data_IF_808330210377
#
_entry.id   IF_808330210377
#
_cell.length_a   1.000
_cell.length_b   1.000
_cell.length_c   1.000
_cell.angle_alpha   90.00
_cell.angle_beta   90.00
_cell.angle_gamma   90.00
#
_symmetry.space_group_name_H-M   'P 1'
#
loop_
_entity.id
_entity.type
_entity.pdbx_description
1 polymer ?
#
# COMPACT_ATOMS: atom_id res chain seq x y z
N UNK A 1 -12.79 4.40 -28.45
CA UNK A 1 -13.60 5.43 -27.86
C UNK A 1 -13.65 5.60 -26.72
N UNK A 2 -13.08 7.30 -26.36
CA UNK A 2 -13.14 7.43 -24.69
C UNK A 2 -13.97 7.92 -24.47
N UNK A 3 -15.30 7.15 -23.75
CA UNK A 3 -16.53 7.73 -23.45
C UNK A 3 -16.12 9.08 -22.76
N UNK A 4 -16.66 10.12 -23.10
CA UNK A 4 -15.96 11.53 -22.38
C UNK A 4 -17.38 11.58 -21.12
N UNK A 5 -17.42 11.49 -19.85
CA UNK A 5 -18.40 11.73 -18.79
C UNK A 5 -19.11 12.82 -19.20
N UNK A 6 -20.34 12.69 -18.99
CA UNK A 6 -21.31 14.19 -18.89
C UNK A 6 -20.72 15.00 -17.65
N UNK A 7 -20.77 16.54 -17.62
CA UNK A 7 -20.32 17.15 -16.85
C UNK A 7 -20.99 16.98 -15.09
N UNK A 8 -22.10 16.60 -15.40
CA UNK A 8 -22.66 15.93 -13.61
C UNK A 8 -22.14 14.85 -13.34
N UNK A 9 -21.75 13.58 -14.29
CA UNK A 9 -20.85 12.69 -13.26
C UNK A 9 -19.58 12.57 -13.14
N UNK A 10 -18.76 13.83 -13.93
CA UNK A 10 -17.61 14.30 -13.81
C UNK A 10 -17.15 15.03 -12.55
N UNK A 11 -18.33 15.92 -12.00
CA UNK A 11 -18.01 16.50 -10.60
C UNK A 11 -17.60 15.62 -9.14
N UNK A 12 -18.26 14.34 -9.05
CA UNK A 12 -17.82 13.92 -8.08
C UNK A 12 -16.18 13.18 -7.98
N UNK A 13 -15.83 12.67 -9.89
CA UNK A 13 -14.34 12.09 -8.89
C UNK A 13 -13.47 13.35 -9.19
N UNK A 14 -14.05 14.59 -9.55
CA UNK A 14 -13.29 15.93 -9.73
C UNK A 14 -13.00 16.13 -8.25
N UNK A 15 -14.09 16.36 -7.36
CA UNK A 15 -13.63 16.46 -6.26
C UNK A 15 -12.86 15.53 -5.44
N UNK A 16 -13.16 14.19 -5.35
CA UNK A 16 -12.71 13.10 -5.02
C UNK A 16 -10.73 13.25 -5.33
N UNK A 17 -10.31 13.96 -6.32
CA UNK A 17 -9.06 14.01 -7.20
C UNK A 17 -8.72 15.27 -6.17
N UNK A 18 -9.51 16.31 -5.99
CA UNK A 18 -8.76 17.86 -5.31
C UNK A 18 -8.53 17.22 -3.56
N UNK A 19 -9.72 16.41 -2.86
CA UNK A 19 -9.08 16.24 -1.77
C UNK A 19 -7.56 14.94 -1.97
N UNK A 20 -7.80 14.00 -2.55
CA UNK A 20 -6.70 13.09 -3.08
C UNK A 20 -5.08 14.34 -3.27
N UNK A 21 -5.50 15.05 -3.74
CA UNK A 21 -4.06 16.37 -3.88
C UNK A 21 -3.54 17.01 -2.62
N UNK A 22 -4.43 17.71 -2.07
CA UNK A 22 -4.58 18.31 -0.83
C UNK A 22 -4.14 17.71 0.47
N UNK A 23 -4.44 16.13 0.18
CA UNK A 23 -4.02 15.64 1.30
C UNK A 23 -2.05 15.37 0.74
N UNK A 24 -1.67 15.40 -0.43
CA UNK A 24 -0.16 15.14 -0.85
C UNK A 24 0.71 16.55 -0.66
N UNK A 25 -0.26 17.56 -1.14
CA UNK A 25 0.43 19.02 -0.63
C UNK A 25 0.31 19.11 1.18
N UNK A 26 -0.17 18.98 1.78
CA UNK A 26 -0.64 18.64 3.00
C UNK A 26 0.92 17.90 3.93
N UNK A 27 0.97 16.35 3.43
CA UNK A 27 2.57 15.86 3.43
C UNK A 27 3.73 16.65 3.51
N UNK A 28 3.60 17.29 2.27
CA UNK A 28 4.65 18.01 1.72
C UNK A 28 5.03 18.96 2.66
N UNK A 29 4.23 20.02 2.96
CA UNK A 29 4.23 21.14 3.87
C UNK A 29 4.58 20.77 4.80
N UNK A 30 4.11 19.66 5.91
CA UNK A 30 4.41 19.07 7.18
C UNK A 30 6.01 18.64 7.03
N UNK A 31 6.41 17.76 5.33
CA UNK A 31 7.81 17.43 5.67
C UNK A 31 9.32 19.10 5.38
N UNK A 32 8.46 19.78 4.81
CA UNK A 32 9.06 21.15 4.88
C UNK A 32 9.24 21.96 5.94
N UNK A 33 8.63 21.22 7.19
CA UNK A 33 7.99 22.07 8.25
C UNK A 33 7.65 23.38 8.27
N UNK A 34 6.14 23.56 7.61
CA UNK A 34 5.67 24.90 6.97
C UNK A 34 4.41 24.50 8.51
N UNK A 35 4.28 23.09 8.84
CA UNK A 35 2.99 22.64 9.63
C UNK A 35 3.35 21.94 10.62
N UNK A 36 3.15 22.50 11.88
CA UNK A 36 3.33 21.16 13.02
C UNK A 36 2.33 19.80 13.31
N UNK A 37 3.16 18.47 14.13
CA UNK A 37 2.68 17.70 13.95
C UNK A 37 1.27 17.84 14.43
N UNK A 38 0.53 18.43 15.47
CA UNK A 38 -0.76 18.74 15.73
C UNK A 38 -1.98 19.47 14.51
N UNK A 39 -1.21 20.57 13.74
CA UNK A 39 -1.69 20.76 12.74
C UNK A 39 -1.81 19.95 11.76
N UNK A 40 -0.79 18.81 11.42
CA UNK A 40 -1.33 17.82 10.46
C UNK A 40 -2.57 16.94 10.91
N UNK A 41 -2.09 16.80 11.64
CA UNK A 41 -3.20 15.64 12.07
C UNK A 41 -4.75 16.09 11.99
N UNK A 42 -4.98 17.61 12.70
CA UNK A 42 -6.23 18.51 12.51
C UNK A 42 -6.68 18.32 11.16
N UNK A 43 -5.51 19.14 10.11
CA UNK A 43 -6.12 18.92 8.97
C UNK A 43 -6.03 17.99 7.91
N UNK A 44 -5.22 16.89 8.30
CA UNK A 44 -6.01 15.42 8.03
C UNK A 44 -7.28 15.38 8.31
N UNK A 45 -7.54 15.00 9.28
CA UNK A 45 -8.99 14.62 10.18
C UNK A 45 -9.99 15.79 9.24
N UNK A 46 -9.89 17.18 8.83
CA UNK A 46 -10.85 17.57 8.20
C UNK A 46 -10.69 17.00 6.75
N UNK A 47 -9.86 16.46 6.18
CA UNK A 47 -9.88 16.00 4.78
C UNK A 47 -10.37 14.59 4.28
N UNK A 48 -10.45 14.12 5.52
CA UNK A 48 -10.75 12.69 6.13
C UNK A 48 -12.65 12.69 6.00
N UNK A 49 -12.70 14.06 7.03
CA UNK A 49 -14.49 14.10 6.93
C UNK A 49 -15.12 15.12 6.13
N UNK A 50 -14.14 16.00 4.87
CA UNK A 50 -14.71 15.94 3.94
C UNK A 50 -14.66 14.89 2.63
N UNK A 51 -13.89 13.57 2.33
CA UNK A 51 -13.98 12.45 2.02
C UNK A 51 -15.49 12.41 2.29
N UNK A 52 -15.38 11.61 3.65
CA UNK A 52 -16.50 10.74 4.34
C UNK A 52 -17.87 11.69 3.77
N UNK A 53 -18.04 13.37 4.08
CA UNK A 53 -19.17 13.68 3.61
C UNK A 53 -19.06 13.19 1.81
N UNK A 54 -18.51 13.67 1.08
CA UNK A 54 -18.25 13.56 -0.08
C UNK A 54 -18.88 11.46 -0.51
N UNK A 55 -18.86 10.84 0.02
CA UNK A 55 -19.17 9.53 -0.09
C UNK A 55 -20.12 8.85 0.66
N UNK A 56 -20.62 9.85 1.49
CA UNK A 56 -21.86 9.72 1.46
C UNK A 56 -23.41 9.35 1.11
N UNK A 57 -23.50 10.48 0.32
CA UNK A 57 -24.62 10.37 -0.88
C UNK A 57 -24.52 9.34 -1.87
N UNK A 58 -26.05 8.82 -2.38
CA UNK A 58 -26.62 7.78 -3.24
C UNK A 58 -26.40 8.43 -4.56
N UNK A 59 -25.11 7.97 -5.49
CA UNK A 59 -25.03 8.55 -6.74
C UNK A 59 -26.06 8.12 -7.69
N UNK A 60 -26.58 8.76 -8.82
CA UNK A 60 -27.47 8.20 -9.93
C UNK A 60 -26.59 6.91 -11.10
N UNK A 61 -25.22 7.75 -11.07
CA UNK A 61 -24.70 6.78 -11.66
C UNK A 61 -24.03 5.60 -11.64
N UNK A 62 -23.99 4.11 -12.35
CA UNK A 62 -23.62 3.38 -11.91
C UNK A 62 -21.47 3.56 -11.77
N UNK A 63 -21.54 4.27 -12.37
CA UNK A 63 -19.84 4.49 -12.62
C UNK A 63 -19.54 5.02 -11.19
N UNK A 64 -20.07 6.26 -11.11
CA UNK A 64 -20.32 7.28 -9.89
C UNK A 64 -20.09 5.94 -8.19
N UNK A 65 -21.34 5.09 -8.61
CA UNK A 65 -21.62 4.46 -7.27
C UNK A 65 -19.88 3.14 -7.37
N UNK A 66 -20.04 2.59 -8.17
CA UNK A 66 -18.54 2.05 -7.95
C UNK A 66 -17.59 2.57 -8.09
N UNK A 67 -17.35 3.62 -8.19
CA UNK A 67 -16.17 4.01 -7.72
C UNK A 67 -16.31 4.76 -6.01
N UNK A 68 -17.90 5.33 -5.53
CA UNK A 68 -17.73 5.67 -4.13
C UNK A 68 -17.73 4.78 -3.67
N UNK A 69 -18.18 3.18 -3.96
CA UNK A 69 -17.97 1.56 -2.95
C UNK A 69 -16.74 1.25 -3.22
N UNK A 70 -15.42 1.17 -4.18
CA UNK A 70 -14.32 1.12 -3.85
C UNK A 70 -13.43 2.26 -2.69
N UNK A 71 -13.97 3.33 -2.68
CA UNK A 71 -13.04 4.63 -1.82
C UNK A 71 -13.48 4.44 -0.57
N UNK A 72 -14.89 3.77 -0.41
CA UNK A 72 -15.50 3.43 1.24
C UNK A 72 -14.67 1.98 1.26
N UNK A 73 -14.52 1.03 0.37
CA UNK A 73 -13.44 -0.04 0.97
C UNK A 73 -12.13 0.34 1.09
N UNK A 74 -11.66 1.21 0.61
CA UNK A 74 -9.99 1.36 0.61
C UNK A 74 -10.24 2.67 1.81
N UNK A 75 -10.81 3.04 2.09
CA UNK A 75 -11.29 4.31 3.13
C UNK A 75 -10.08 4.71 4.26
N UNK A 76 -10.05 3.53 4.84
CA UNK A 76 -8.67 3.65 6.18
C UNK A 76 -7.55 3.60 5.37
N UNK A 77 -7.32 3.28 3.98
CA UNK A 77 -6.00 3.61 3.44
C UNK A 77 -5.37 4.58 2.84
N UNK A 78 -6.57 6.14 2.65
CA UNK A 78 -6.31 6.98 1.81
C UNK A 78 -5.74 8.32 2.76
N UNK A 79 -5.28 7.95 4.22
CA UNK A 79 -5.50 8.56 5.00
C UNK A 79 -4.15 8.32 5.99
N UNK A 80 -3.72 6.93 5.73
CA UNK A 80 -2.83 6.05 6.78
C UNK A 80 -1.36 6.93 6.71
N UNK A 81 -0.72 7.39 5.76
CA UNK A 81 0.70 7.98 5.79
C UNK A 81 0.81 9.76 6.10
N UNK A 82 -0.22 10.34 6.92
CA UNK A 82 -0.31 11.38 7.51
C UNK A 82 -0.65 11.13 9.00
N UNK A 83 -1.49 9.68 9.37
CA UNK A 83 -1.44 9.74 10.72
C UNK A 83 0.42 9.01 11.04
N UNK A 84 0.62 7.92 10.26
CA UNK A 84 1.63 7.05 10.34
C UNK A 84 2.71 7.90 9.82
N UNK A 85 3.90 9.00 11.07
CA UNK A 85 5.23 8.84 10.20
C UNK A 85 6.24 8.31 9.65
N UNK A 86 6.80 8.37 8.52
CA UNK A 86 7.87 7.56 7.89
C UNK A 86 7.28 6.42 7.01
N UNK A 87 5.78 6.69 6.88
CA UNK A 87 5.02 5.75 6.03
C UNK A 87 4.91 6.94 4.40
N UNK A 88 5.22 6.05 3.15
CA UNK A 88 5.60 7.25 2.22
C UNK A 88 4.22 7.03 1.35
N UNK A 89 3.56 8.07 1.15
CA UNK A 89 2.71 8.24 0.35
C UNK A 89 2.37 7.76 -1.03
N UNK A 90 3.48 6.57 -1.35
CA UNK A 90 3.90 6.10 -2.32
C UNK A 90 3.55 4.31 -2.03
N UNK A 91 3.03 3.86 -3.07
CA UNK A 91 3.37 2.36 -3.46
C UNK A 91 4.39 1.88 -4.02
N UNK A 92 5.41 2.65 -4.39
CA UNK A 92 6.37 2.65 -5.29
C UNK A 92 7.11 1.27 -4.29
N UNK A 93 7.47 1.04 -3.28
CA UNK A 93 8.35 0.46 -2.69
C UNK A 93 8.03 -0.86 -2.75
N UNK A 94 6.39 -1.06 -2.65
CA UNK A 94 5.79 -2.46 -2.54
C UNK A 94 5.52 -2.84 -4.08
N UNK A 95 5.42 -1.98 -5.03
CA UNK A 95 5.74 -2.38 -6.33
C UNK A 95 6.75 -2.75 -6.98
N UNK A 96 8.00 -2.01 -6.51
CA UNK A 96 9.83 -2.55 -6.52
C UNK A 96 9.65 -4.24 -6.34
N UNK A 97 9.09 -4.16 -4.88
CA UNK A 97 9.14 -5.16 -4.06
C UNK A 97 8.51 -6.54 -4.64
N UNK A 98 7.55 -6.36 -5.50
CA UNK A 98 6.78 -7.85 -6.27
C UNK A 98 6.75 -7.79 -7.68
N UNK A 99 7.51 -7.08 -8.27
CA UNK A 99 8.34 -7.65 -9.76
C UNK A 99 9.30 -8.16 -9.97
N UNK A 100 9.97 -8.58 -8.76
CA UNK A 100 10.61 -9.90 -9.37
C UNK A 100 10.01 -10.95 -9.07
N UNK A 101 8.83 -11.68 -7.98
CA UNK A 101 8.05 -12.44 -8.17
C UNK A 101 6.78 -12.36 -9.44
N UNK A 102 6.61 -11.58 -10.14
CA UNK A 102 5.78 -11.14 -11.49
C UNK A 102 6.46 -11.89 -12.62
N UNK A 103 7.84 -11.21 -12.54
CA UNK A 103 8.57 -11.59 -14.52
C UNK A 103 8.93 -13.25 -13.58
N UNK A 104 9.28 -13.75 -12.28
CA UNK A 104 9.38 -15.23 -12.32
C UNK A 104 8.17 -15.93 -12.51
N UNK A 105 6.87 -15.33 -11.96
CA UNK A 105 5.84 -16.33 -12.76
C UNK A 105 5.14 -16.68 -14.05
N UNK A 106 5.90 -14.88 -14.86
CA UNK A 106 5.44 -15.49 -16.26
C UNK A 106 6.46 -16.34 -16.74
N UNK A 107 7.86 -16.02 -16.29
CA UNK A 107 9.09 -16.66 -17.57
C UNK A 107 8.92 -18.52 -16.57
N UNK A 108 9.27 -18.02 -15.48
CA UNK A 108 9.22 -19.72 -14.83
C UNK A 108 7.97 -20.25 -14.48
N UNK A 109 7.75 -21.91 -14.00
CA UNK A 109 6.75 -22.24 -13.92
C UNK A 109 6.45 -22.88 -12.98
N UNK A 110 6.49 -22.10 -11.57
CA UNK A 110 6.55 -22.59 -10.33
C UNK A 110 5.27 -21.63 -9.71
N UNK A 111 4.20 -21.14 -10.44
CA UNK A 111 2.89 -21.03 -9.83
C UNK A 111 1.92 -21.81 -10.59
N UNK A 112 2.16 -23.36 -10.94
CA UNK A 112 1.07 -23.89 -11.82
C UNK A 112 0.66 -24.72 -11.06
N UNK A 113 1.05 -24.68 -9.95
CA UNK A 113 0.45 -25.69 -8.49
C UNK A 113 0.35 -24.87 -7.93
N UNK A 114 -1.31 -25.14 -6.64
CA UNK A 114 -0.70 -24.38 -5.50
C UNK A 114 0.38 -25.05 -4.55
N UNK A 115 1.21 -26.20 -4.22
CA UNK A 115 2.71 -25.96 -4.00
C UNK A 115 3.64 -25.50 -4.46
N UNK A 116 3.59 -25.44 -5.62
CA UNK A 116 4.88 -24.18 -6.28
C UNK A 116 4.77 -23.01 -5.96
N UNK A 117 3.40 -22.32 -6.02
CA UNK A 117 2.88 -20.86 -5.30
C UNK A 117 3.06 -20.61 -4.10
N UNK A 118 2.91 -21.21 -3.35
CA UNK A 118 3.42 -21.39 -2.06
C UNK A 118 4.77 -21.35 -1.71
N UNK A 119 5.61 -22.49 -2.30
CA UNK A 119 6.90 -22.48 -1.78
C UNK A 119 7.82 -21.10 -2.15
N UNK A 120 7.05 -20.45 -3.26
CA UNK A 120 7.82 -19.38 -4.22
C UNK A 120 7.33 -18.25 -3.41
N UNK A 121 6.01 -18.56 -2.63
CA UNK A 121 5.72 -17.37 -1.55
C UNK A 121 6.82 -16.96 -0.24
N UNK A 122 7.00 -18.15 0.39
CA UNK A 122 7.94 -18.33 1.31
C UNK A 122 9.21 -18.02 1.29
N UNK A 123 9.71 -18.43 -0.28
CA UNK A 123 11.37 -18.22 -0.25
C UNK A 123 11.18 -16.63 -1.11
N UNK A 124 10.39 -16.38 -1.88
CA UNK A 124 10.51 -15.15 -1.96
C UNK A 124 10.28 -13.59 -0.52
N UNK A 125 9.56 -14.16 0.16
CA UNK A 125 9.31 -13.87 1.53
C UNK A 125 10.67 -13.49 2.13
N UNK A 126 11.34 -14.50 2.73
CA UNK A 126 12.83 -14.65 3.17
C UNK A 126 13.86 -14.07 2.48
N UNK A 127 13.80 -14.11 1.36
CA UNK A 127 15.61 -13.54 0.62
C UNK A 127 14.60 -12.23 0.35
N UNK A 128 13.54 -11.96 0.31
CA UNK A 128 13.17 -10.06 0.52
C UNK A 128 13.42 -9.72 1.74
N UNK A 129 12.82 -10.22 2.62
CA UNK A 129 13.40 -9.60 4.03
C UNK A 129 14.83 -9.76 3.84
N UNK A 130 15.75 -11.14 4.24
CA UNK A 130 16.70 -11.13 4.01
C UNK A 130 17.52 -9.72 3.14
N UNK A 131 17.53 -9.52 2.25
CA UNK A 131 18.06 -8.35 1.15
C UNK A 131 18.04 -6.78 2.16
N UNK A 132 16.70 -6.88 2.93
CA UNK A 132 16.02 -5.38 3.13
C UNK A 132 16.98 -5.29 4.55
N UNK A 133 17.58 -6.42 5.10
CA UNK A 133 18.23 -6.24 6.27
C UNK A 133 20.16 -6.59 5.87
N UNK A 134 20.00 -6.13 4.66
CA UNK A 134 21.69 -6.36 4.10
C UNK A 134 22.29 -7.88 4.70
N UNK A 135 21.44 -9.13 4.89
CA UNK A 135 21.69 -10.32 5.18
C UNK A 135 21.77 -11.17 4.00
N UNK A 136 23.10 -12.00 4.08
CA UNK A 136 22.79 -13.63 3.27
C UNK A 136 22.02 -14.49 3.51
N UNK A 137 20.98 -14.72 2.94
CA UNK A 137 19.96 -15.94 3.04
C UNK A 137 20.36 -17.15 2.89
N UNK A 138 21.31 -17.26 2.30
CA UNK A 138 21.87 -18.80 1.70
C UNK A 138 22.68 -20.12 3.20
N UNK A 139 23.42 -19.32 3.56
CA UNK A 139 23.33 -19.80 5.11
C UNK A 139 22.65 -20.27 5.95
N UNK A 140 21.57 -19.25 5.95
CA UNK A 140 20.27 -19.43 6.93
C UNK A 140 19.80 -20.80 5.92
N UNK A 141 19.09 -20.46 4.67
CA UNK A 141 18.14 -21.85 4.76
C UNK A 141 18.98 -23.37 3.96
N UNK A 142 20.41 -23.13 3.86
CA UNK A 142 21.17 -24.81 4.13
C UNK A 142 21.19 -24.89 5.34
N UNK A 143 21.60 -23.98 6.38
CA UNK A 143 20.98 -24.39 7.53
C UNK A 143 19.81 -25.08 8.49
N UNK A 144 18.71 -24.83 7.63
CA UNK A 144 17.06 -25.00 7.98
C UNK A 144 17.55 -26.51 7.13
N UNK A 145 17.26 -26.64 5.94
CA UNK A 145 17.78 -27.69 5.06
C UNK A 145 18.22 -29.07 5.49
N UNK A 146 19.29 -28.64 6.21
CA UNK A 146 20.30 -29.58 6.75
C UNK A 146 19.76 -30.16 8.44
N UNK A 147 19.18 -29.34 8.88
CA UNK A 147 18.67 -29.62 10.28
C UNK A 147 18.09 -30.63 10.54
N UNK A 148 18.43 -31.81 11.34
CA UNK A 148 17.25 -32.66 11.74
C UNK A 148 15.78 -32.44 12.90
N UNK A 149 16.08 -31.04 12.77
CA UNK A 149 14.88 -30.62 13.37
C UNK A 149 14.38 -29.84 13.16
N UNK A 150 12.69 -29.37 12.58
CA UNK A 150 12.59 -27.86 12.65
C UNK A 150 12.58 -26.67 13.31
N UNK A 151 13.07 -25.39 12.90
CA UNK A 151 13.16 -24.19 14.20
C UNK A 151 12.80 -23.10 13.30
N UNK A 152 12.41 -22.68 13.89
CA UNK A 152 11.95 -20.54 13.54
C UNK A 152 13.12 -19.81 13.66
N UNK A 153 13.65 -19.42 11.63
CA UNK A 153 14.10 -18.81 11.48
C UNK A 153 14.08 -17.46 11.87
N UNK A 154 15.11 -16.44 12.92
CA UNK A 154 14.78 -15.80 13.25
C UNK A 154 15.78 -14.26 12.34
N UNK A 155 15.09 -13.61 12.39
CA UNK A 155 16.08 -12.37 11.26
C UNK A 155 16.07 -11.26 12.08
N UNK A 156 15.71 -11.28 13.60
CA UNK A 156 15.45 -10.21 14.48
C UNK A 156 14.61 -9.00 14.10
N UNK A 157 13.74 -8.81 15.52
CA UNK A 157 12.76 -7.38 15.40
C UNK A 157 13.75 -6.29 15.33
N UNK A 158 13.43 -5.16 14.31
CA UNK A 158 13.45 -3.82 13.96
C UNK A 158 12.62 -3.42 13.20
N UNK A 159 11.42 -3.45 13.36
CA UNK A 159 10.74 -2.52 12.98
C UNK A 159 10.19 -1.05 13.80
N UNK A 160 10.66 -0.05 13.46
CA UNK A 160 9.97 0.96 14.08
C UNK A 160 8.86 0.82 14.45
N UNK A 161 8.29 1.58 16.01
CA UNK A 161 7.08 1.16 16.40
C UNK A 161 5.70 1.43 14.95
N UNK A 162 5.24 0.43 14.33
CA UNK A 162 4.22 0.65 14.13
C UNK A 162 3.20 1.54 14.76
N UNK A 163 2.91 2.65 14.00
CA UNK A 163 1.65 2.86 13.53
C UNK A 163 0.64 1.80 12.39
#
# INVERSE_FOLDING_TARGET
MLVTASSGTAAFPRHVKTILLQRLDLRDRYTEGEISSPGLASAAGRLAADMERLLAPHYRSPENQRFAKHLLHEYDRLFVYLNCLGLEATNWRGEQAIRPAVVARKVWGGNRTENGAHAQEVLTSVLRTSRQRAADPLPSLAALLSSPKSYVLDFGSHYPARC
#
